data_IF_942743489242
#
_entry.id   IF_942743489242
#
_cell.length_a   1.000
_cell.length_b   1.000
_cell.length_c   1.000
_cell.angle_alpha   90.00
_cell.angle_beta   90.00
_cell.angle_gamma   90.00
#
_symmetry.space_group_name_H-M   'P 1'
#
loop_
_entity.id
_entity.type
_entity.pdbx_description
1 polymer ?
#
# COMPACT_ATOMS: atom_id res chain seq x y z
N UNK A 1 -8.01 -32.21 -12.26
CA UNK A 1 -8.18 -30.89 -12.81
C UNK A 1 -7.88 -30.95 -13.90
N UNK A 2 -8.63 -30.15 -15.01
CA UNK A 2 -8.50 -30.10 -16.34
C UNK A 2 -7.30 -28.77 -16.67
N UNK A 3 -6.42 -29.29 -17.85
CA UNK A 3 -5.76 -28.69 -18.20
C UNK A 3 -5.63 -27.96 -19.57
N UNK A 4 -5.32 -27.24 -19.86
CA UNK A 4 -5.34 -26.47 -21.24
C UNK A 4 -3.76 -26.80 -22.12
N UNK A 5 -3.43 -27.46 -23.34
CA UNK A 5 -2.32 -27.62 -23.80
C UNK A 5 -2.52 -26.63 -24.96
N UNK A 6 -1.22 -25.46 -25.12
CA UNK A 6 -0.64 -25.13 -25.87
C UNK A 6 0.39 -25.22 -27.10
N UNK A 7 0.07 -26.04 -28.15
CA UNK A 7 1.10 -26.35 -28.89
C UNK A 7 1.30 -25.53 -30.13
N UNK A 8 2.69 -24.76 -30.09
CA UNK A 8 3.15 -23.91 -30.77
C UNK A 8 4.54 -24.07 -31.82
N UNK A 9 4.41 -23.92 -33.17
CA UNK A 9 5.96 -23.44 -33.77
C UNK A 9 5.65 -22.41 -34.72
N UNK A 10 7.13 -21.84 -34.90
CA UNK A 10 7.55 -20.64 -35.17
C UNK A 10 8.30 -20.46 -36.31
N UNK A 11 8.31 -20.16 -37.12
CA UNK A 11 9.46 -19.47 -38.57
C UNK A 11 10.24 -18.87 -37.65
N UNK A 12 11.88 -19.76 -38.17
CA UNK A 12 13.11 -18.85 -37.55
C UNK A 12 13.50 -17.85 -38.27
N UNK A 13 13.09 -17.26 -39.36
CA UNK A 13 13.03 -16.56 -39.59
C UNK A 13 12.54 -14.63 -39.17
N UNK A 14 10.95 -15.27 -38.60
CA UNK A 14 10.99 -13.82 -37.51
C UNK A 14 10.98 -13.84 -35.66
N UNK A 15 12.41 -13.84 -35.88
CA UNK A 15 12.60 -13.58 -34.40
C UNK A 15 12.05 -13.01 -33.20
N UNK A 16 11.21 -11.66 -33.87
CA UNK A 16 10.48 -10.55 -32.86
C UNK A 16 9.08 -11.23 -32.58
N UNK A 17 8.42 -12.34 -33.43
CA UNK A 17 7.15 -12.63 -33.18
C UNK A 17 7.57 -13.67 -32.06
N UNK A 18 8.40 -14.29 -31.94
CA UNK A 18 8.77 -15.41 -31.32
C UNK A 18 9.04 -14.73 -29.97
N UNK A 19 9.86 -13.81 -29.73
CA UNK A 19 9.71 -13.35 -28.88
C UNK A 19 9.00 -12.85 -27.95
N UNK A 20 7.55 -11.55 -28.82
CA UNK A 20 6.87 -11.55 -27.98
C UNK A 20 5.78 -12.57 -27.59
N UNK A 21 5.62 -14.06 -27.93
CA UNK A 21 4.94 -15.23 -28.24
C UNK A 21 5.47 -15.92 -26.64
N UNK A 22 7.29 -15.98 -26.31
CA UNK A 22 7.60 -16.47 -25.05
C UNK A 22 7.29 -15.32 -24.40
N UNK A 23 7.00 -13.88 -24.34
CA UNK A 23 7.14 -13.16 -23.35
C UNK A 23 5.66 -13.18 -22.66
N UNK A 24 4.70 -13.30 -23.83
CA UNK A 24 2.98 -13.43 -23.26
C UNK A 24 2.80 -15.03 -22.52
N UNK A 25 3.69 -15.80 -23.20
CA UNK A 25 3.55 -17.03 -22.17
C UNK A 25 4.11 -16.59 -20.99
N UNK A 26 5.03 -16.53 -20.78
CA UNK A 26 6.37 -16.12 -19.43
C UNK A 26 4.96 -15.79 -18.29
N UNK A 27 4.67 -14.24 -19.24
CA UNK A 27 3.92 -13.73 -18.18
C UNK A 27 2.49 -13.84 -17.98
N UNK A 28 1.84 -15.06 -18.54
CA UNK A 28 0.28 -16.06 -18.24
C UNK A 28 0.77 -17.18 -17.12
N UNK A 29 2.34 -17.50 -17.00
CA UNK A 29 2.57 -18.36 -16.18
C UNK A 29 2.65 -19.96 -16.50
N UNK A 30 2.44 -19.82 -18.18
CA UNK A 30 2.58 -21.11 -18.58
C UNK A 30 3.98 -22.03 -18.49
N UNK A 31 3.77 -23.25 -18.13
CA UNK A 31 4.88 -24.26 -18.17
C UNK A 31 5.06 -24.63 -18.93
N UNK A 32 6.38 -24.98 -19.00
CA UNK A 32 6.57 -25.51 -20.70
C UNK A 32 7.01 -27.24 -20.23
N UNK A 33 6.15 -27.65 -20.99
CA UNK A 33 6.24 -29.32 -20.96
C UNK A 33 7.49 -29.92 -21.86
N UNK A 34 7.82 -29.04 -23.54
CA UNK A 34 8.68 -29.86 -23.63
C UNK A 34 8.67 -28.14 -24.98
N UNK A 35 9.71 -28.06 -26.03
CA UNK A 35 9.44 -27.14 -27.01
C UNK A 35 8.43 -27.21 -27.74
N UNK A 36 7.79 -26.32 -27.61
CA UNK A 36 6.60 -25.82 -28.54
C UNK A 36 5.14 -26.17 -27.86
N UNK A 37 5.50 -26.94 -26.49
CA UNK A 37 4.50 -27.27 -25.96
C UNK A 37 4.25 -26.21 -24.53
N UNK A 38 3.86 -26.01 -24.01
CA UNK A 38 3.18 -25.31 -22.95
C UNK A 38 1.55 -25.50 -22.48
N UNK A 39 1.78 -25.59 -20.99
CA UNK A 39 0.57 -26.24 -20.06
C UNK A 39 0.48 -24.84 -19.30
N UNK A 40 -1.40 -24.71 -18.90
CA UNK A 40 -1.84 -24.60 -18.01
C UNK A 40 -2.87 -25.17 -17.43
N UNK A 41 -2.88 -24.51 -16.13
CA UNK A 41 -4.18 -24.96 -15.06
C UNK A 41 -5.58 -24.49 -15.67
N UNK A 42 -6.96 -25.65 -16.07
CA UNK A 42 -8.27 -24.56 -16.78
C UNK A 42 -8.97 -23.43 -15.77
N UNK A 43 -8.42 -22.49 -15.81
CA UNK A 43 -8.70 -21.79 -14.58
C UNK A 43 -9.31 -19.97 -15.09
N UNK A 44 -10.39 -19.60 -14.69
CA UNK A 44 -10.77 -18.13 -15.47
C UNK A 44 -10.48 -17.86 -16.83
N UNK A 45 -10.12 -16.51 -17.24
CA UNK A 45 -9.59 -16.52 -18.62
C UNK A 45 -8.44 -17.35 -19.23
N UNK A 46 -7.53 -18.01 -18.73
CA UNK A 46 -6.42 -19.06 -18.96
C UNK A 46 -6.45 -19.34 -20.40
N UNK A 47 -8.13 -19.71 -20.95
CA UNK A 47 -8.25 -20.22 -21.80
C UNK A 47 -8.32 -19.24 -23.06
N UNK A 48 -9.55 -17.93 -23.07
CA UNK A 48 -9.02 -17.05 -23.65
C UNK A 48 -7.33 -16.19 -24.17
N UNK A 49 -6.89 -15.98 -22.80
CA UNK A 49 -5.37 -15.89 -22.76
C UNK A 49 -4.57 -16.75 -23.62
N UNK A 50 -4.62 -18.09 -24.04
CA UNK A 50 -3.68 -18.85 -24.63
C UNK A 50 -4.48 -18.72 -26.26
N UNK A 51 -6.31 -18.77 -26.00
CA UNK A 51 -6.33 -18.29 -27.53
C UNK A 51 -5.94 -17.20 -28.29
N UNK A 52 -5.63 -16.15 -27.65
CA UNK A 52 -4.94 -14.95 -28.07
C UNK A 52 -3.53 -15.19 -28.35
N UNK A 53 -2.87 -15.70 -27.89
CA UNK A 53 -1.24 -15.99 -27.95
C UNK A 53 -1.36 -17.04 -29.39
N UNK A 54 -2.36 -18.04 -29.15
CA UNK A 54 -2.53 -18.56 -30.74
C UNK A 54 -3.12 -18.17 -31.95
N UNK A 55 -3.67 -17.24 -31.94
CA UNK A 55 -3.93 -16.38 -33.05
C UNK A 55 -2.84 -15.29 -33.33
N UNK A 56 -2.64 -14.83 -32.39
CA UNK A 56 -1.22 -13.53 -32.66
C UNK A 56 0.25 -14.79 -33.20
N UNK A 57 0.66 -16.00 -32.81
CA UNK A 57 1.39 -16.72 -33.65
C UNK A 57 0.99 -16.91 -35.14
N UNK A 58 -0.68 -17.50 -35.27
CA UNK A 58 -1.04 -17.64 -36.73
C UNK A 58 -0.95 -16.50 -37.27
N UNK A 59 -0.99 -15.46 -36.88
CA UNK A 59 -1.00 -14.33 -38.12
C UNK A 59 0.32 -13.99 -38.18
N UNK A 60 1.55 -14.45 -37.38
CA UNK A 60 3.02 -14.13 -37.66
C UNK A 60 3.43 -14.77 -38.58
N UNK A 61 2.57 -15.96 -39.14
CA UNK A 61 3.14 -17.08 -40.03
C UNK A 61 3.43 -18.44 -39.41
N UNK A 62 3.02 -18.65 -37.84
CA UNK A 62 3.65 -19.80 -37.09
C UNK A 62 2.22 -20.83 -37.23
N UNK A 63 2.54 -21.79 -36.68
CA UNK A 63 1.19 -22.83 -36.13
C UNK A 63 0.78 -22.85 -34.88
N UNK A 64 -0.46 -22.55 -34.77
CA UNK A 64 -0.66 -22.69 -32.97
C UNK A 64 -1.99 -23.46 -32.63
N UNK A 65 -2.05 -24.65 -31.76
CA UNK A 65 -3.35 -25.45 -31.55
C UNK A 65 -3.53 -25.38 -29.91
N UNK A 66 -4.73 -25.23 -29.74
CA UNK A 66 -4.94 -25.23 -28.01
C UNK A 66 -5.97 -26.14 -27.86
N UNK A 67 -5.99 -27.11 -26.95
CA UNK A 67 -6.49 -28.70 -26.39
C UNK A 67 -6.46 -28.66 -25.20
N UNK A 68 -7.79 -28.99 -24.84
CA UNK A 68 -8.25 -29.33 -23.58
C UNK A 68 -6.98 -30.71 -23.81
N UNK A 69 -6.41 -30.71 -22.22
CA UNK A 69 -5.18 -31.84 -21.69
C UNK A 69 -5.69 -32.94 -20.96
N UNK A 70 -5.78 -34.02 -20.89
CA UNK A 70 -5.93 -35.14 -19.76
C UNK A 70 -4.42 -35.92 -19.96
N UNK A 71 -3.94 -36.12 -18.82
CA UNK A 71 -2.50 -36.70 -18.48
C UNK A 71 -2.76 -38.02 -18.06
N UNK A 72 -3.15 -39.40 -18.38
CA UNK A 72 -3.84 -40.91 -18.16
C UNK A 72 -2.90 -41.30 -17.27
N UNK A 73 -1.82 -41.45 -17.36
CA UNK A 73 -0.67 -41.69 -16.46
C UNK A 73 0.49 -41.44 -15.78
N UNK A 74 0.36 -39.94 -16.14
CA UNK A 74 1.12 -38.76 -15.24
C UNK A 74 0.73 -38.57 -13.55
N UNK A 75 1.46 -38.32 -12.89
CA UNK A 75 1.37 -38.02 -11.83
C UNK A 75 1.22 -36.55 -11.48
N UNK A 76 -0.28 -36.26 -10.85
CA UNK A 76 -0.87 -35.04 -11.21
C UNK A 76 -0.25 -33.99 -10.22
N UNK A 77 0.75 -34.53 -8.93
CA UNK A 77 1.99 -33.87 -7.88
C UNK A 77 2.97 -33.20 -9.02
N UNK A 78 3.21 -33.89 -10.14
CA UNK A 78 4.68 -33.86 -11.37
C UNK A 78 3.97 -32.45 -11.74
N UNK A 79 3.02 -32.39 -12.45
CA UNK A 79 2.25 -31.20 -13.02
C UNK A 79 1.92 -29.81 -12.18
N UNK A 80 1.40 -30.30 -11.21
CA UNK A 80 1.52 -28.96 -10.48
C UNK A 80 3.60 -28.72 -10.20
N UNK A 81 4.08 -29.21 -9.60
CA UNK A 81 5.41 -29.13 -9.58
C UNK A 81 6.05 -28.04 -10.76
N UNK A 82 5.58 -27.93 -11.61
CA UNK A 82 5.98 -27.30 -13.04
C UNK A 82 5.17 -25.57 -13.04
N UNK A 83 4.32 -25.32 -11.71
CA UNK A 83 3.99 -23.92 -11.47
C UNK A 83 4.63 -23.85 -9.51
N UNK A 84 5.56 -25.09 -8.98
CA UNK A 84 5.67 -24.37 -8.15
C UNK A 84 6.81 -22.46 -7.97
N UNK A 85 6.45 -21.48 -7.61
CA UNK A 85 6.71 -20.71 -7.13
C UNK A 85 7.37 -20.04 -6.42
N UNK A 86 7.79 -21.16 -4.97
CA UNK A 86 8.39 -21.26 -4.09
C UNK A 86 9.82 -20.27 -4.28
N UNK A 87 11.04 -20.90 -5.09
CA UNK A 87 12.12 -20.49 -5.66
C UNK A 87 11.80 -18.54 -6.02
N UNK A 88 10.77 -18.15 -6.43
CA UNK A 88 10.53 -17.10 -6.85
C UNK A 88 10.24 -15.99 -5.47
N UNK A 89 9.41 -16.71 -4.71
CA UNK A 89 8.67 -16.62 -3.47
C UNK A 89 10.11 -15.94 -2.37
N UNK A 90 10.92 -16.91 -2.42
CA UNK A 90 11.90 -17.08 -1.75
C UNK A 90 12.72 -16.22 -2.23
N UNK A 91 13.40 -14.90 -3.18
CA UNK A 91 14.33 -14.44 -3.78
C UNK A 91 13.11 -13.37 -3.54
N UNK A 92 11.93 -12.89 -3.72
CA UNK A 92 11.69 -11.77 -3.49
C UNK A 92 11.96 -11.39 -1.57
N UNK A 93 11.85 -12.44 -1.01
CA UNK A 93 12.15 -12.76 0.25
C UNK A 93 13.47 -12.18 0.77
N UNK A 94 14.39 -12.99 0.22
CA UNK A 94 16.02 -12.53 0.18
C UNK A 94 16.62 -11.21 -0.03
N UNK A 95 15.85 -11.07 -0.93
CA UNK A 95 16.38 -10.24 -2.00
C UNK A 95 15.91 -8.50 -1.84
N UNK A 96 14.56 -8.60 -0.97
CA UNK A 96 13.45 -7.62 -1.22
C UNK A 96 12.89 -7.09 -0.06
N UNK A 97 12.93 -8.14 0.79
CA UNK A 97 12.20 -8.57 2.41
C UNK A 97 13.21 -8.21 3.28
N UNK A 98 14.38 -9.15 3.07
CA UNK A 98 14.84 -8.69 4.23
C UNK A 98 16.01 -7.84 4.58
N UNK A 99 16.48 -7.50 3.40
CA UNK A 99 17.28 -5.91 3.47
C UNK A 99 16.97 -4.75 4.10
N UNK A 100 15.62 -4.70 4.05
CA UNK A 100 14.24 -3.95 4.27
C UNK A 100 14.41 -3.66 5.75
N UNK A 101 13.94 -5.51 6.46
CA UNK A 101 13.42 -5.35 7.50
C UNK A 101 15.19 -5.17 8.26
N UNK A 102 16.28 -5.54 7.76
CA UNK A 102 17.29 -5.18 8.20
C UNK A 102 17.93 -3.58 8.61
N UNK A 103 17.57 -2.86 7.76
CA UNK A 103 17.77 -1.48 7.49
C UNK A 103 17.10 -0.71 8.19
N UNK A 104 15.60 -1.36 8.60
CA UNK A 104 14.62 -0.18 9.20
C UNK A 104 14.73 0.52 10.50
N UNK A 105 14.83 1.80 10.35
CA UNK A 105 14.73 2.84 11.35
C UNK A 105 14.12 3.80 11.25
N UNK A 106 14.20 4.74 12.16
CA UNK A 106 13.13 6.25 12.04
C UNK A 106 13.19 7.02 10.65
N UNK A 107 15.11 7.06 10.80
CA UNK A 107 15.26 7.77 8.99
C UNK A 107 14.83 6.90 7.66
N UNK A 108 15.15 5.75 7.58
CA UNK A 108 15.02 4.86 6.82
C UNK A 108 13.31 4.77 6.28
N UNK A 109 12.56 4.60 6.98
CA UNK A 109 11.20 4.28 7.66
C UNK A 109 10.46 4.33 5.90
N UNK A 110 10.41 5.92 5.67
CA UNK A 110 9.70 6.78 4.27
C UNK A 110 10.22 5.79 2.89
N UNK A 111 11.84 5.67 2.87
CA UNK A 111 11.97 4.94 1.56
C UNK A 111 11.74 3.13 1.83
N UNK A 112 12.00 2.70 2.81
CA UNK A 112 10.80 1.29 2.96
C UNK A 112 9.86 0.91 2.70
N UNK A 113 8.81 2.11 2.92
CA UNK A 113 7.55 2.32 2.48
C UNK A 113 7.60 2.69 0.79
N UNK A 114 8.36 2.88 0.56
CA UNK A 114 8.23 3.98 -0.71
C UNK A 114 9.03 2.01 -1.92
N UNK A 115 10.03 1.97 -1.07
CA UNK A 115 10.57 0.36 -1.71
C UNK A 115 9.60 -0.92 -1.33
N UNK A 116 8.49 -0.90 -0.63
CA UNK A 116 7.72 -2.07 -0.02
C UNK A 116 6.65 -2.04 -0.83
N UNK A 117 6.37 -1.03 -1.91
CA UNK A 117 5.48 -0.67 -2.93
C UNK A 117 5.64 -1.26 -3.84
N UNK A 118 6.76 -1.42 -4.13
CA UNK A 118 7.59 -2.27 -5.29
C UNK A 118 7.48 -3.27 -5.00
N UNK A 119 7.89 -3.89 -4.03
CA UNK A 119 7.71 -5.28 -3.73
C UNK A 119 6.22 -5.98 -3.31
N UNK A 120 5.35 -5.04 -2.95
CA UNK A 120 4.16 -5.46 -3.30
C UNK A 120 3.69 -5.47 -4.18
N UNK A 121 3.75 -4.67 -5.63
CA UNK A 121 3.43 -5.41 -6.61
C UNK A 121 4.29 -6.21 -7.64
N UNK A 122 5.12 -6.90 -7.40
CA UNK A 122 6.15 -7.85 -7.39
C UNK A 122 5.12 -9.30 -7.05
N UNK A 123 4.76 -9.07 -5.87
CA UNK A 123 4.30 -10.35 -5.11
C UNK A 123 2.65 -10.11 -5.95
N UNK A 124 1.88 -9.30 -5.89
CA UNK A 124 0.71 -9.34 -6.95
C UNK A 124 0.94 -10.16 -8.13
N UNK A 125 2.11 -9.59 -9.19
CA UNK A 125 2.18 -10.09 -10.31
C UNK A 125 3.05 -11.92 -10.35
N UNK A 126 3.84 -11.90 -9.23
CA UNK A 126 3.96 -13.47 -8.80
C UNK A 126 2.59 -14.08 -8.46
N UNK A 127 1.52 -14.03 -7.23
CA UNK A 127 0.37 -14.72 -7.00
C UNK A 127 -0.68 -14.49 -8.35
N UNK A 128 -0.74 -13.60 -9.28
CA UNK A 128 -1.74 -13.85 -10.34
C UNK A 128 -1.57 -15.10 -11.14
N UNK A 129 0.15 -15.81 -11.21
CA UNK A 129 0.50 -16.93 -11.98
C UNK A 129 1.14 -17.62 -11.17
N UNK A 130 0.55 -17.61 -10.25
CA UNK A 130 0.63 -18.98 -8.47
C UNK A 130 -0.57 -19.34 -8.74
N UNK A 131 -0.86 -20.81 -9.44
CA UNK A 131 -1.98 -21.66 -9.29
C UNK A 131 -2.13 -22.05 -8.67
N UNK A 132 -1.37 -22.72 -7.73
CA UNK A 132 -1.58 -23.28 -6.53
C UNK A 132 -1.07 -22.74 -5.13
N UNK A 133 -1.21 -21.64 -4.97
CA UNK A 133 -0.69 -21.00 -3.51
C UNK A 133 -0.33 -21.97 -2.43
N UNK A 134 0.48 -22.00 -2.00
CA UNK A 134 1.27 -22.95 -0.48
C UNK A 134 1.96 -21.59 0.54
N UNK A 135 2.40 -22.40 1.16
CA UNK A 135 3.24 -22.04 2.44
C UNK A 135 4.12 -20.97 2.17
N UNK A 136 5.29 -20.84 0.89
CA UNK A 136 5.81 -19.55 0.29
C UNK A 136 5.40 -18.08 0.13
N UNK A 137 3.98 -18.59 -0.40
CA UNK A 137 2.82 -17.56 -0.59
C UNK A 137 2.88 -16.82 0.28
N UNK A 138 2.18 -17.42 1.21
CA UNK A 138 1.42 -17.20 2.89
C UNK A 138 2.68 -16.60 3.71
N UNK A 139 3.96 -16.80 3.60
CA UNK A 139 5.27 -16.55 4.34
C UNK A 139 5.57 -14.98 3.75
N UNK A 140 5.38 -14.91 2.54
CA UNK A 140 5.75 -13.27 1.82
C UNK A 140 4.87 -12.69 1.70
N UNK A 141 3.42 -12.62 1.93
CA UNK A 141 2.15 -12.06 2.17
C UNK A 141 2.51 -11.51 3.79
N UNK A 142 2.78 -12.50 4.57
CA UNK A 142 2.79 -11.91 5.88
C UNK A 142 4.13 -10.94 6.66
N UNK A 143 5.48 -11.67 5.85
CA UNK A 143 6.26 -10.75 5.97
C UNK A 143 6.23 -9.59 5.39
N UNK A 144 5.75 -8.84 4.14
CA UNK A 144 5.42 -7.89 3.41
C UNK A 144 4.12 -7.04 4.78
N UNK A 145 3.30 -7.84 4.56
CA UNK A 145 2.72 -7.01 5.62
C UNK A 145 3.51 -6.34 7.33
N UNK A 146 4.14 -7.62 7.84
CA UNK A 146 5.05 -7.29 9.20
C UNK A 146 5.62 -6.02 8.61
N UNK A 147 6.89 -5.67 7.63
CA UNK A 147 7.44 -4.73 7.10
C UNK A 147 7.01 -3.48 7.02
N UNK A 148 5.40 -3.84 6.80
CA UNK A 148 4.43 -2.48 6.31
C UNK A 148 4.45 -2.00 7.55
N UNK A 149 3.91 -2.83 8.45
CA UNK A 149 3.55 -1.92 9.84
C UNK A 149 4.57 -1.87 10.60
N UNK A 150 6.14 -2.51 10.33
CA UNK A 150 7.25 -2.00 11.44
C UNK A 150 7.56 -0.71 10.47
N UNK A 151 7.51 -0.52 9.28
CA UNK A 151 7.82 0.75 8.59
C UNK A 151 7.04 2.30 9.07
N UNK A 152 5.75 1.71 8.80
CA UNK A 152 4.67 2.77 9.96
C UNK A 152 5.24 3.18 11.30
N UNK A 153 5.45 2.36 12.06
CA UNK A 153 5.73 2.42 13.51
C UNK A 153 7.06 3.02 13.74
N UNK A 154 7.79 2.78 12.51
CA UNK A 154 9.20 3.31 13.03
C UNK A 154 8.96 4.93 12.31
N UNK A 155 8.37 5.56 11.80
CA UNK A 155 7.98 6.79 11.15
C UNK A 155 7.45 6.99 12.65
N UNK A 156 6.47 6.05 13.11
CA UNK A 156 5.52 7.31 14.11
C UNK A 156 6.29 5.70 15.19
N UNK A 157 7.67 6.10 15.80
CA UNK A 157 7.67 5.21 17.32
C UNK A 157 7.13 4.65 18.63
N UNK A 158 6.12 5.82 18.83
CA UNK A 158 5.04 5.83 20.15
C UNK A 158 3.79 5.78 19.66
N UNK A 159 3.02 5.49 18.21
CA UNK A 159 2.05 5.93 18.31
C UNK A 159 0.85 5.18 18.81
N UNK A 160 0.03 6.10 19.59
CA UNK A 160 -0.82 5.69 20.51
C UNK A 160 -1.57 4.52 20.28
N UNK A 161 -1.81 3.48 21.45
CA UNK A 161 -2.69 2.40 21.85
C UNK A 161 -3.89 3.14 21.17
N UNK A 162 -4.47 2.27 20.33
CA UNK A 162 -5.96 2.62 20.09
C UNK A 162 -6.96 2.37 21.26
N UNK A 163 -7.09 3.30 21.65
CA UNK A 163 -8.12 3.29 22.76
C UNK A 163 -9.45 2.57 22.40
N UNK A 164 -10.31 1.79 23.19
CA UNK A 164 -10.84 0.97 23.02
C UNK A 164 -12.46 1.53 23.55
N UNK A 165 -12.88 2.83 23.69
CA UNK A 165 -13.53 3.12 23.87
C UNK A 165 -14.51 4.27 22.67
N UNK A 166 -16.00 4.30 22.84
CA UNK A 166 -16.59 5.58 21.92
C UNK A 166 -16.50 6.70 21.80
N UNK A 167 -16.48 7.61 20.73
CA UNK A 167 -15.98 8.92 19.99
C UNK A 167 -17.15 9.75 21.07
N UNK A 168 -16.99 10.56 21.85
CA UNK A 168 -17.81 11.40 22.44
C UNK A 168 -17.75 12.69 21.28
N UNK A 169 -18.89 13.02 21.60
CA UNK A 169 -19.02 14.39 20.99
C UNK A 169 -19.14 15.77 21.65
N UNK A 170 -18.62 16.52 21.06
CA UNK A 170 -17.45 17.64 21.35
C UNK A 170 -18.37 18.54 20.78
N UNK A 171 -17.86 20.08 21.65
CA UNK A 171 -18.15 21.22 21.00
C UNK A 171 -17.31 22.50 20.65
N UNK A 172 -17.10 22.89 19.46
CA UNK A 172 -16.03 23.55 19.14
C UNK A 172 -16.11 24.84 20.45
N UNK A 173 -16.49 24.98 20.31
CA UNK A 173 -16.61 26.69 21.53
C UNK A 173 -16.17 26.58 23.06
N UNK A 174 -15.82 24.85 23.28
CA UNK A 174 -15.59 24.96 24.52
C UNK A 174 -13.59 24.68 24.39
N UNK A 175 -13.05 24.68 22.83
CA UNK A 175 -11.75 24.19 22.45
C UNK A 175 -11.09 25.10 21.82
N UNK A 176 -11.51 26.66 22.05
CA UNK A 176 -10.87 28.15 21.50
C UNK A 176 -10.09 28.42 22.84
N UNK A 177 -8.76 29.50 21.85
CA UNK A 177 -7.39 29.83 22.20
C UNK A 177 -6.98 28.79 23.05
N UNK A 178 -7.03 27.60 22.68
CA UNK A 178 -5.80 26.63 23.73
C UNK A 178 -4.81 26.28 22.96
N UNK A 179 -3.64 25.87 24.09
CA UNK A 179 -2.43 25.40 23.19
C UNK A 179 -2.84 23.71 23.27
N UNK A 180 -2.54 22.87 22.34
CA UNK A 180 -2.18 21.72 21.91
C UNK A 180 -1.08 21.50 21.78
N UNK A 181 -0.72 19.99 22.12
CA UNK A 181 0.50 19.26 22.09
C UNK A 181 0.69 18.02 21.70
N UNK A 182 1.71 17.84 20.77
CA UNK A 182 2.13 16.49 20.18
C UNK A 182 3.88 16.65 20.14
N UNK A 183 4.14 15.35 19.80
CA UNK A 183 5.20 15.30 19.61
C UNK A 183 5.93 15.58 18.50
N UNK A 184 7.22 16.60 18.67
CA UNK A 184 8.24 16.98 17.93
C UNK A 184 8.57 15.75 16.58
N UNK A 185 8.97 17.00 15.73
CA UNK A 185 9.30 15.88 14.01
C UNK A 185 7.82 14.83 13.52
N UNK A 186 7.08 15.81 13.68
CA UNK A 186 5.36 15.18 13.24
C UNK A 186 5.68 14.55 12.09
N UNK A 187 4.77 13.53 11.90
CA UNK A 187 4.32 13.15 10.64
C UNK A 187 2.92 13.10 10.12
N UNK A 188 2.23 12.02 9.23
CA UNK A 188 1.07 12.64 8.35
C UNK A 188 -0.09 12.80 9.66
N UNK A 189 -0.43 12.32 10.30
CA UNK A 189 -1.34 12.31 11.59
C UNK A 189 -1.44 13.47 12.20
N UNK A 190 -0.16 14.01 12.82
CA UNK A 190 0.13 15.13 13.91
C UNK A 190 0.05 15.99 12.70
N UNK A 191 0.56 16.57 11.66
CA UNK A 191 0.59 17.34 10.66
C UNK A 191 -1.19 17.74 10.02
N UNK A 192 -1.79 16.77 10.24
CA UNK A 192 -3.44 16.78 9.58
C UNK A 192 -3.93 17.17 10.60
N UNK A 193 -3.95 16.53 11.72
CA UNK A 193 -4.20 17.11 13.45
C UNK A 193 -4.16 18.14 13.36
N UNK A 194 -2.71 18.61 13.47
CA UNK A 194 -2.71 20.17 14.17
C UNK A 194 -2.85 21.53 12.69
N UNK A 195 -3.20 20.93 11.33
CA UNK A 195 -4.44 21.28 10.47
C UNK A 195 -5.59 21.79 10.79
N UNK A 196 -6.28 20.55 11.22
CA UNK A 196 -7.40 20.20 11.47
C UNK A 196 -7.75 21.04 12.85
N UNK A 197 -7.54 21.33 13.79
CA UNK A 197 -6.84 22.17 14.88
C UNK A 197 -7.32 23.17 14.53
N UNK A 198 -5.90 23.78 13.83
CA UNK A 198 -6.39 25.56 13.19
C UNK A 198 -7.77 25.88 12.62
N UNK A 199 -7.90 24.97 11.40
CA UNK A 199 -8.59 25.59 10.21
C UNK A 199 -10.42 25.22 11.09
N UNK A 200 -10.63 24.58 11.57
CA UNK A 200 -11.81 23.59 12.17
C UNK A 200 -12.72 23.52 13.79
N UNK A 201 -11.54 23.39 14.96
CA UNK A 201 -11.60 23.80 15.61
C UNK A 201 -11.31 24.81 16.25
N UNK A 202 -9.91 25.21 16.50
CA UNK A 202 -9.49 26.30 16.95
C UNK A 202 -8.87 27.54 16.61
N UNK A 203 -9.06 28.60 15.91
CA UNK A 203 -8.20 29.22 15.02
C UNK A 203 -7.86 30.08 15.75
N UNK A 204 -7.37 30.21 17.00
CA UNK A 204 -6.16 30.70 17.69
C UNK A 204 -5.27 29.44 18.62
N UNK A 205 -5.41 28.66 17.90
CA UNK A 205 -4.26 27.51 18.65
C UNK A 205 -3.01 27.22 18.76
N UNK A 206 -2.11 27.27 19.55
CA UNK A 206 -1.13 27.76 19.96
C UNK A 206 -0.50 25.95 19.95
N UNK A 207 0.42 25.28 19.11
CA UNK A 207 0.86 23.92 18.69
C UNK A 207 2.24 23.90 19.29
N UNK A 208 1.94 23.19 20.41
CA UNK A 208 3.57 23.01 21.66
C UNK A 208 3.81 21.27 21.19
N UNK A 209 4.89 21.64 20.25
CA UNK A 209 6.03 20.31 19.94
C UNK A 209 7.30 19.85 21.18
N UNK A 210 6.43 18.46 21.54
CA UNK A 210 6.69 18.28 22.59
C UNK A 210 8.09 17.02 22.62
N UNK A 211 9.17 17.02 23.02
CA UNK A 211 10.34 16.36 22.92
C UNK A 211 10.11 14.81 23.71
N UNK A 212 9.23 14.94 24.75
CA UNK A 212 8.15 13.55 25.17
C UNK A 212 7.62 13.90 25.57
N UNK A 213 6.03 13.05 25.11
CA UNK A 213 4.89 12.73 25.75
C UNK A 213 5.06 13.05 27.60
N UNK A 214 5.28 12.67 28.13
CA UNK A 214 5.67 13.34 29.47
C UNK A 214 5.75 14.74 30.02
N UNK A 215 6.81 15.55 28.68
CA UNK A 215 6.59 16.91 29.02
C UNK A 215 5.00 17.68 28.65
N UNK A 216 4.26 16.70 28.14
CA UNK A 216 2.80 17.32 27.94
C UNK A 216 2.21 18.37 29.61
N UNK A 217 2.20 19.75 29.11
CA UNK A 217 1.51 20.40 30.52
C UNK A 217 0.07 19.63 30.54
N UNK A 218 -0.30 20.08 32.09
CA UNK A 218 -1.84 19.55 32.45
C UNK A 218 -3.08 20.52 31.98
N UNK A 219 -2.32 21.59 31.73
CA UNK A 219 -3.12 22.77 30.63
C UNK A 219 -3.64 23.03 29.25
N UNK A 220 -2.89 21.60 28.46
CA UNK A 220 -2.00 21.44 26.89
C UNK A 220 -3.41 20.79 26.74
N UNK A 221 -4.14 20.83 25.58
CA UNK A 221 -5.02 19.51 25.12
C UNK A 221 -3.75 18.63 24.15
N UNK A 222 -3.30 17.90 24.77
CA UNK A 222 -2.32 16.59 24.03
C UNK A 222 -3.44 15.82 23.15
N UNK A 223 -2.69 15.82 21.89
CA UNK A 223 -3.19 14.86 20.96
C UNK A 223 -1.91 14.00 19.92
N UNK A 224 -2.63 12.63 19.63
CA UNK A 224 -1.77 11.70 18.92
C UNK A 224 0.08 11.51 19.81
N UNK A 225 -0.45 10.72 21.05
CA UNK A 225 0.58 10.17 21.91
C UNK A 225 -0.33 9.19 23.17
N UNK A 226 0.41 8.45 23.65
CA UNK A 226 -0.61 7.48 24.77
C UNK A 226 -0.33 8.64 25.78
N UNK A 227 -1.94 8.27 26.20
CA UNK A 227 -2.36 9.54 27.63
C UNK A 227 -2.87 10.97 27.25
N UNK A 228 -2.89 11.00 25.95
CA UNK A 228 -3.36 12.64 25.34
C UNK A 228 -5.01 12.35 25.36
N UNK A 229 -5.68 13.58 25.24
CA UNK A 229 -7.18 13.90 24.99
C UNK A 229 -7.71 13.10 23.59
N UNK A 230 -6.56 13.70 22.85
CA UNK A 230 -6.81 12.65 21.38
C UNK A 230 -5.97 11.90 20.89
N UNK A 231 -6.25 10.49 20.62
CA UNK A 231 -5.66 9.52 20.08
C UNK A 231 -6.31 8.89 19.04
N UNK A 232 -5.69 7.74 18.92
CA UNK A 232 -6.21 6.41 17.94
C UNK A 232 -7.36 6.03 18.52
N UNK A 233 -8.46 5.66 18.03
CA UNK A 233 -9.85 5.06 18.58
C UNK A 233 -10.00 3.89 18.01
N UNK A 234 -9.68 2.75 18.35
CA UNK A 234 -10.60 1.57 17.34
C UNK A 234 -9.47 1.55 16.26
N UNK A 235 -9.88 1.69 15.15
CA UNK A 235 -9.44 1.64 13.69
C UNK A 235 -8.80 2.74 13.24
N UNK A 236 -9.38 3.86 13.63
CA UNK A 236 -9.42 5.91 13.68
C UNK A 236 -7.96 6.34 13.97
N UNK A 237 -7.17 6.66 13.00
CA UNK A 237 -6.31 7.57 13.68
C UNK A 237 -6.74 8.66 14.13
N UNK A 238 -5.87 9.56 14.82
CA UNK A 238 -6.25 11.00 15.52
C UNK A 238 -6.80 12.02 14.51
N UNK A 239 -6.39 12.31 13.51
CA UNK A 239 -7.09 13.01 12.18
C UNK A 239 -9.01 12.82 12.08
N UNK A 240 -8.96 10.85 11.73
CA UNK A 240 -10.33 10.83 12.19
C UNK A 240 -10.98 10.61 13.14
N UNK A 241 -10.48 10.86 14.19
CA UNK A 241 -10.61 10.80 15.81
C UNK A 241 -11.31 12.29 15.85
N UNK A 242 -10.69 13.18 16.40
CA UNK A 242 -10.85 14.93 15.84
C UNK A 242 -11.92 14.97 15.08
N UNK A 243 -12.13 14.43 13.92
CA UNK A 243 -13.00 14.72 12.79
C UNK A 243 -14.29 14.35 13.30
N UNK A 244 -14.58 12.97 13.97
CA UNK A 244 -15.30 12.40 14.74
C UNK A 244 -16.15 13.16 15.44
N UNK A 245 -15.16 13.40 16.51
CA UNK A 245 -15.52 13.93 17.59
C UNK A 245 -16.29 15.39 18.03
N UNK A 246 -15.26 16.21 16.69
CA UNK A 246 -15.97 17.63 16.80
C UNK A 246 -17.46 17.76 15.12
N UNK A 247 -17.31 16.22 14.98
CA UNK A 247 -18.04 16.15 14.01
C UNK A 247 -18.04 16.80 12.44
N UNK A 248 -17.05 16.88 11.69
CA UNK A 248 -16.56 18.14 10.88
C UNK A 248 -16.47 16.93 9.48
N UNK A 249 -17.52 16.04 9.63
CA UNK A 249 -17.28 14.96 8.20
C UNK A 249 -18.08 16.12 7.32
N UNK A 250 -17.52 15.22 5.91
CA UNK A 250 -17.66 16.01 4.70
C UNK A 250 -16.77 15.37 3.85
N UNK A 251 -17.31 14.67 2.97
CA UNK A 251 -16.62 14.20 1.24
C UNK A 251 -15.66 14.85 1.00
N UNK A 252 -14.79 15.73 1.63
CA UNK A 252 -13.71 16.48 1.48
C UNK A 252 -12.81 15.66 2.94
N UNK A 253 -13.23 16.12 3.66
CA UNK A 253 -12.38 15.63 5.02
C UNK A 253 -12.36 14.18 5.14
N UNK A 254 -13.19 13.89 4.84
CA UNK A 254 -13.40 11.87 4.72
C UNK A 254 -12.48 11.23 3.66
N UNK A 255 -12.45 12.02 2.92
CA UNK A 255 -10.78 12.15 1.74
C UNK A 255 -9.97 12.28 1.81
N UNK A 256 -9.61 13.27 3.06
CA UNK A 256 -8.30 13.50 3.15
C UNK A 256 -7.89 12.68 4.25
N UNK A 257 -9.13 12.52 5.47
CA UNK A 257 -8.88 11.10 6.78
C UNK A 257 -8.48 9.77 6.05
N UNK A 258 -9.05 9.35 4.40
CA UNK A 258 -8.53 8.49 4.12
C UNK A 258 -6.93 8.54 3.83
N UNK A 259 -6.62 9.14 3.13
CA UNK A 259 -5.14 9.81 2.79
C UNK A 259 -4.18 9.74 4.19
N UNK A 260 -4.48 10.53 5.19
CA UNK A 260 -4.15 10.49 6.40
C UNK A 260 -3.99 8.89 6.84
N UNK A 261 -4.65 8.10 7.11
CA UNK A 261 -5.15 6.86 7.59
C UNK A 261 -4.18 6.06 6.60
N UNK A 262 -4.19 6.37 5.44
CA UNK A 262 -3.60 4.91 4.62
C UNK A 262 -1.95 5.27 5.00
N UNK A 263 -1.38 6.50 5.24
CA UNK A 263 0.12 6.94 5.28
C UNK A 263 0.68 6.88 6.77
N UNK A 264 -0.55 6.88 7.76
CA UNK A 264 -0.17 6.87 8.98
C UNK A 264 0.28 5.24 9.53
N UNK A 265 -1.06 4.58 9.10
CA UNK A 265 -1.68 3.21 9.70
C UNK A 265 -1.50 1.92 8.56
N UNK A 266 -1.49 2.64 7.08
CA UNK A 266 -1.73 1.86 5.73
C UNK A 266 -3.23 1.08 5.57
N UNK A 267 -3.21 0.37 4.96
CA UNK A 267 -4.48 0.24 4.69
C UNK A 267 -5.05 -0.42 2.81
N UNK A 268 -5.75 0.48 2.33
CA UNK A 268 -5.92 0.37 1.62
C UNK A 268 -5.76 2.05 0.41
N UNK A 269 -4.68 1.85 -0.63
CA UNK A 269 -3.93 2.98 -0.93
C UNK A 269 -5.00 3.93 -1.81
N UNK A 270 -5.29 5.60 -1.28
CA UNK A 270 -5.88 6.27 -2.05
C UNK A 270 -5.09 6.68 -3.17
N UNK A 271 -5.81 6.85 -4.40
CA UNK A 271 -4.98 7.28 -5.43
C UNK A 271 -3.76 8.57 -5.31
N UNK A 272 -4.54 9.48 -4.55
CA UNK A 272 -3.35 10.84 -4.34
C UNK A 272 -2.37 10.48 -3.29
N UNK A 273 -2.50 9.39 -2.66
CA UNK A 273 -1.79 9.00 -0.96
C UNK A 273 0.22 9.08 -1.98
N UNK A 274 0.36 8.75 -2.68
CA UNK A 274 1.46 8.62 -3.05
C UNK A 274 2.61 10.05 -3.33
N UNK A 275 1.38 10.61 -4.41
CA UNK A 275 2.33 12.11 -4.50
C UNK A 275 2.29 12.99 -3.17
N UNK A 276 1.12 12.73 -2.28
CA UNK A 276 0.99 13.63 -1.00
C UNK A 276 1.95 13.31 -0.12
N UNK A 277 2.32 11.86 -0.05
CA UNK A 277 3.39 11.13 0.73
C UNK A 277 5.39 12.10 0.29
N UNK A 278 5.07 11.70 -0.89
CA UNK A 278 6.33 12.45 -1.55
C UNK A 278 6.56 13.61 -1.33
N UNK A 279 5.69 15.20 -1.13
CA UNK A 279 5.76 15.97 -0.71
C UNK A 279 6.00 16.17 0.79
N UNK A 280 4.85 15.59 2.05
CA UNK A 280 5.23 15.68 3.25
C UNK A 280 6.87 14.90 3.43
N UNK A 281 7.15 14.19 2.90
CA UNK A 281 8.57 13.61 2.99
C UNK A 281 9.34 14.38 2.48
N UNK A 282 9.50 15.05 1.79
CA UNK A 282 10.58 15.90 1.46
C UNK A 282 10.16 17.47 1.93
N UNK A 283 9.14 18.01 2.44
CA UNK A 283 8.96 18.76 3.79
C UNK A 283 9.54 18.36 4.90
N UNK A 284 9.13 17.35 5.35
CA UNK A 284 10.13 16.98 6.73
C UNK A 284 11.69 16.53 6.54
N UNK A 285 11.94 16.34 5.63
CA UNK A 285 13.97 16.02 5.53
C UNK A 285 14.14 17.29 5.16
N UNK A 286 13.55 18.80 5.01
CA UNK A 286 14.54 19.57 4.55
C UNK A 286 13.60 20.61 5.03
N UNK A 287 12.88 20.76 6.41
CA UNK A 287 12.88 21.37 7.12
C UNK A 287 12.73 20.94 8.83
N UNK A 288 13.18 21.69 9.41
CA UNK A 288 13.80 21.09 10.93
C UNK A 288 12.98 22.01 11.66
N UNK A 289 12.15 23.11 11.33
CA UNK A 289 11.69 23.95 12.18
C UNK A 289 10.27 23.32 12.11
N UNK A 290 9.34 22.66 13.21
CA UNK A 290 8.00 22.11 13.10
C UNK A 290 6.72 23.26 12.77
N UNK A 291 6.86 24.30 13.18
CA UNK A 291 6.31 25.34 12.78
C UNK A 291 6.37 25.66 11.50
N UNK A 292 7.15 26.00 10.62
CA UNK A 292 7.42 26.03 9.24
C UNK A 292 6.81 24.91 8.78
N UNK A 293 6.96 23.85 9.09
CA UNK A 293 7.09 22.51 8.71
C UNK A 293 5.62 22.50 8.57
N UNK A 294 4.51 22.79 9.58
CA UNK A 294 3.17 22.68 9.81
C UNK A 294 2.40 23.67 9.38
N UNK A 295 3.16 24.51 8.69
CA UNK A 295 3.02 25.66 7.95
C UNK A 295 2.24 25.14 6.21
N UNK A 296 4.09 24.66 6.00
CA UNK A 296 4.11 24.08 4.40
C UNK A 296 2.90 23.02 4.32
N UNK A 297 2.80 22.61 5.01
CA UNK A 297 1.77 20.82 4.86
C UNK A 297 0.89 21.51 4.94
N UNK A 298 0.22 22.26 6.04
CA UNK A 298 -1.14 23.02 5.72
C UNK A 298 -1.88 23.36 4.46
N UNK A 299 -0.60 23.83 3.54
CA UNK A 299 -0.99 24.34 1.90
C UNK A 299 -1.01 23.27 1.72
N UNK A 300 -0.80 22.21 1.52
CA UNK A 300 -0.80 20.65 0.94
C UNK A 300 -2.50 20.50 0.93
N UNK A 301 -2.30 20.44 2.39
CA UNK A 301 -4.06 19.58 3.02
C UNK A 301 -5.15 21.18 2.35
N UNK A 302 -4.65 22.34 2.44
CA UNK A 302 -5.81 23.08 2.33
C UNK A 302 -6.07 22.84 0.47
N UNK A 303 -4.90 22.64 -0.33
CA UNK A 303 -5.18 22.32 -1.57
C UNK A 303 -6.25 21.27 -2.12
N UNK A 304 -5.25 20.00 -1.18
CA UNK A 304 -6.19 18.78 -1.53
C UNK A 304 -7.77 19.14 -1.35
N UNK A 305 -8.33 19.79 0.10
CA UNK A 305 -9.59 19.62 0.35
C UNK A 305 -10.24 20.64 -0.23
N UNK A 306 -9.95 22.00 -0.96
CA UNK A 306 -10.22 22.69 -1.97
C UNK A 306 -10.89 21.58 -3.13
N UNK A 307 -10.04 21.01 -3.82
CA UNK A 307 -9.63 19.62 -4.96
C UNK A 307 -11.18 18.71 -4.79
N UNK A 308 -10.68 18.34 -3.46
CA UNK A 308 -12.37 17.31 -3.02
C UNK A 308 -13.62 17.85 -3.29
N UNK A 309 -13.69 18.92 -2.26
CA UNK A 309 -15.28 20.03 -2.13
C UNK A 309 -15.57 20.53 -4.15
N UNK A 310 -14.43 20.41 -4.91
CA UNK A 310 -15.01 20.65 -6.38
C UNK A 310 -15.50 19.63 -7.00
N UNK A 311 -15.29 18.24 -6.12
CA UNK A 311 -15.48 17.18 -7.70
C UNK A 311 -16.71 16.63 -6.74
N UNK A 312 -16.93 17.24 -5.47
CA UNK A 312 -18.32 16.59 -5.03
C UNK A 312 -19.61 17.57 -5.33
N UNK A 313 -19.49 18.42 -5.95
CA UNK A 313 -20.39 19.82 -6.44
C UNK A 313 -20.46 19.60 -7.61
N UNK A 314 -19.98 18.75 -8.62
CA UNK A 314 -20.37 18.07 -10.27
C UNK A 314 -21.56 17.01 -10.16
#
# INVERSE_FOLDING_TARGET
MDWLALILSMPTENAAARMRAWRALKSCGAAVLRDGVYLLPSRGGSRQTLETIAREVRDSGGTAYLADAAFAEEDPARLQALFDRSAEYGELMAKGVEPLRSALSPDTALETLKQLRKLRKTYVQLAETDFFPGEAQRQADAALRELEEGAHRALSADEPHALDSPIVRLRVEDYQGRTWATRARPWVDRLASAWLIRRRIDKDARILWLASPADCPRTAVGFDFDGASFSHVGAKVTFEHLAAAFGLQSRGIDRLGAIVHFLDAGGVQPAEAAGVEQILAGLRATVADDDQLLALASGVFDGLLASFEKEGGA
#
